data_IF_331470620426
#
_entry.id   IF_331470620426
#
_cell.length_a   1.000
_cell.length_b   1.000
_cell.length_c   1.000
_cell.angle_alpha   90.00
_cell.angle_beta   90.00
_cell.angle_gamma   90.00
#
_symmetry.space_group_name_H-M   'P 1'
#
loop_
_entity.id
_entity.type
_entity.pdbx_description
1 polymer ?
#
# COMPACT_ATOMS: atom_id res chain seq x y z
N UNK A 1 0.62 15.80 -11.70
CA UNK A 1 0.59 16.72 -12.03
C UNK A 1 2.21 17.04 -13.10
N UNK A 2 2.48 17.54 -14.21
CA UNK A 2 3.51 17.61 -14.79
C UNK A 2 3.94 19.23 -14.40
N UNK A 3 5.44 19.26 -14.07
CA UNK A 3 6.44 20.33 -13.51
C UNK A 3 7.70 20.16 -14.98
N UNK A 4 7.85 21.47 -15.17
CA UNK A 4 9.28 21.57 -16.04
C UNK A 4 10.26 22.64 -15.60
N UNK A 5 11.35 22.16 -14.80
CA UNK A 5 12.32 22.26 -14.01
C UNK A 5 13.90 22.47 -14.88
N UNK A 6 14.15 23.85 -15.20
CA UNK A 6 15.30 24.09 -16.31
C UNK A 6 15.38 22.98 -17.25
N UNK A 7 14.65 22.94 -17.83
CA UNK A 7 14.30 21.80 -19.33
C UNK A 7 14.07 19.96 -18.86
N UNK A 8 14.48 19.73 -17.26
CA UNK A 8 14.19 18.67 -17.10
C UNK A 8 12.16 19.03 -16.83
N UNK A 9 11.60 17.78 -17.27
CA UNK A 9 10.08 17.44 -17.19
C UNK A 9 10.28 16.31 -15.86
N UNK A 10 9.82 16.23 -15.45
CA UNK A 10 8.86 15.90 -13.87
C UNK A 10 7.75 15.51 -14.16
N UNK A 11 7.01 13.96 -13.75
CA UNK A 11 5.51 14.25 -13.46
C UNK A 11 5.05 13.66 -12.33
N UNK A 12 4.07 14.55 -11.01
CA UNK A 12 3.99 13.94 -10.05
C UNK A 12 2.57 12.91 -10.06
N UNK A 13 2.38 11.98 -9.81
CA UNK A 13 1.48 10.64 -9.57
C UNK A 13 0.56 10.42 -8.44
N UNK A 14 -0.63 10.53 -8.12
CA UNK A 14 -1.23 10.51 -6.72
C UNK A 14 -2.03 9.67 -7.25
N UNK A 15 -2.06 8.04 -6.84
CA UNK A 15 -2.85 7.20 -6.64
C UNK A 15 -3.13 6.55 -5.25
N UNK A 16 -4.68 6.60 -4.90
CA UNK A 16 -5.16 5.58 -3.92
C UNK A 16 -5.53 4.03 -4.14
N UNK A 17 -4.64 3.31 -3.34
CA UNK A 17 -4.91 1.68 -4.11
C UNK A 17 -5.84 1.30 -2.41
N UNK A 18 -6.87 0.81 -2.96
CA UNK A 18 -7.85 -0.13 -1.70
C UNK A 18 -7.24 -1.25 -1.79
N UNK A 19 -7.06 -1.54 -0.07
CA UNK A 19 -6.21 -2.92 0.20
C UNK A 19 -7.24 -3.62 0.97
N UNK A 20 -6.92 -4.94 1.31
CA UNK A 20 -7.74 -5.64 2.85
C UNK A 20 -6.17 -5.78 3.37
N UNK A 21 -6.04 -5.36 4.65
CA UNK A 21 -5.10 -5.50 5.90
C UNK A 21 -5.39 -6.66 7.10
N UNK A 22 -4.74 -6.90 7.57
CA UNK A 22 -4.99 -7.83 8.58
C UNK A 22 -4.18 -7.61 9.48
N UNK A 23 -4.99 -7.98 10.65
CA UNK A 23 -3.61 -7.22 12.22
C UNK A 23 -2.75 -8.41 12.54
N UNK A 24 -1.44 -8.52 12.85
CA UNK A 24 -0.52 -9.02 13.47
C UNK A 24 -0.74 -9.61 14.68
N UNK A 25 -1.00 -8.24 15.41
CA UNK A 25 -1.33 -8.32 16.65
C UNK A 25 -2.73 -9.36 17.21
N UNK A 26 -3.52 -9.05 17.00
CA UNK A 26 -4.92 -9.53 16.83
C UNK A 26 -4.77 -11.31 16.47
N UNK A 27 -4.21 -11.43 15.25
CA UNK A 27 -3.90 -12.95 15.18
C UNK A 27 -2.90 -13.78 16.05
N UNK A 28 -2.02 -13.23 16.49
CA UNK A 28 -1.09 -13.86 17.70
C UNK A 28 -1.23 -13.74 19.23
N UNK A 29 -2.76 -12.87 19.42
CA UNK A 29 -3.36 -12.87 21.04
C UNK A 29 -4.33 -14.26 20.81
N UNK A 30 -5.27 -14.14 20.05
CA UNK A 30 -6.50 -14.82 19.53
C UNK A 30 -5.99 -16.28 18.95
N UNK A 31 -6.76 -17.29 19.91
CA UNK A 31 -6.68 -18.66 19.67
C UNK A 31 -7.18 -19.27 17.98
N UNK A 32 -8.31 -18.29 17.76
CA UNK A 32 -9.10 -18.31 16.71
C UNK A 32 -8.86 -17.20 15.66
N UNK A 33 -9.02 -16.57 14.25
CA UNK A 33 -9.18 -15.87 13.40
C UNK A 33 -8.32 -14.63 13.90
N UNK A 34 -8.49 -13.29 13.04
CA UNK A 34 -7.94 -12.24 13.11
C UNK A 34 -8.67 -11.22 12.78
N UNK A 35 -8.69 -9.84 13.40
CA UNK A 35 -9.44 -8.34 12.56
C UNK A 35 -9.11 -8.18 11.52
N UNK A 36 -9.69 -7.92 10.86
CA UNK A 36 -9.38 -7.70 9.14
C UNK A 36 -10.37 -6.64 8.66
N UNK A 37 -9.32 -5.49 7.89
CA UNK A 37 -10.46 -4.17 7.32
C UNK A 37 -10.01 -3.63 6.19
N UNK A 38 -10.35 -3.40 5.57
CA UNK A 38 -10.12 -2.13 4.56
C UNK A 38 -8.89 -1.16 4.68
N UNK A 39 -8.07 -1.20 3.59
CA UNK A 39 -6.98 -0.02 3.72
C UNK A 39 -6.78 1.30 2.81
N UNK A 40 -6.96 2.31 2.50
CA UNK A 40 -5.99 2.81 1.94
C UNK A 40 -4.40 3.09 1.82
N UNK A 41 -3.85 2.58 1.04
CA UNK A 41 -2.46 2.98 0.65
C UNK A 41 -2.36 3.86 -0.42
N UNK A 42 -1.96 5.02 0.04
CA UNK A 42 -1.90 6.67 -1.17
C UNK A 42 -0.20 6.72 -1.14
N UNK A 43 0.35 6.73 -2.46
CA UNK A 43 0.80 6.81 -3.08
C UNK A 43 1.25 8.04 -3.94
N UNK A 44 2.02 9.06 -3.17
CA UNK A 44 2.12 10.50 -4.47
C UNK A 44 3.69 10.46 -4.84
N UNK A 45 4.12 10.07 -5.93
CA UNK A 45 5.54 9.38 -6.56
C UNK A 45 5.46 10.96 -7.32
N UNK A 46 6.69 11.21 -7.52
CA UNK A 46 7.54 12.40 -8.24
C UNK A 46 8.56 11.15 -9.28
N UNK A 47 8.01 11.30 -10.27
CA UNK A 47 8.67 10.24 -11.29
C UNK A 47 9.31 10.75 -12.58
N UNK A 48 10.75 10.57 -12.90
CA UNK A 48 11.20 11.02 -13.88
C UNK A 48 11.00 9.75 -15.14
N UNK A 49 10.83 10.24 -16.19
CA UNK A 49 10.78 8.99 -17.77
C UNK A 49 9.13 8.71 -17.40
N UNK A 50 9.03 8.02 -17.81
CA UNK A 50 7.95 7.02 -18.19
C UNK A 50 7.22 6.33 -16.90
N UNK A 51 5.90 5.97 -16.14
CA UNK A 51 5.74 4.77 -15.43
C UNK A 51 4.32 4.70 -15.63
N UNK A 52 4.03 3.25 -15.86
CA UNK A 52 2.63 2.92 -15.40
C UNK A 52 2.12 3.55 -14.28
N UNK A 53 0.39 3.53 -14.25
CA UNK A 53 -0.01 3.66 -12.99
C UNK A 53 -0.28 2.06 -12.66
N UNK A 54 -0.45 1.34 -13.14
CA UNK A 54 -0.38 -0.19 -12.94
C UNK A 54 0.52 -0.34 -11.98
N UNK A 55 1.95 -0.43 -12.45
CA UNK A 55 3.48 -0.31 -11.53
C UNK A 55 3.37 -0.17 -9.83
N UNK A 56 2.95 0.91 -10.23
CA UNK A 56 2.32 1.63 -8.50
C UNK A 56 1.62 0.61 -7.81
N UNK A 57 0.19 0.36 -8.53
CA UNK A 57 -0.92 -0.31 -7.95
C UNK A 57 -0.44 -1.54 -7.97
N UNK A 58 0.51 -2.74 -8.62
CA UNK A 58 1.17 -3.18 -8.73
C UNK A 58 1.82 -3.92 -6.84
N UNK A 59 2.43 -2.73 -7.07
CA UNK A 59 3.73 -2.65 -6.00
C UNK A 59 2.88 -2.71 -4.64
N UNK A 60 1.82 -1.81 -4.49
CA UNK A 60 0.99 -1.87 -3.23
C UNK A 60 0.23 -2.85 -3.17
N UNK A 61 -0.11 -3.60 -4.19
CA UNK A 61 -0.89 -4.55 -4.22
C UNK A 61 -0.56 -6.16 -3.67
N UNK A 62 1.08 -5.94 -3.94
CA UNK A 62 1.99 -7.33 -4.10
C UNK A 62 2.41 -7.12 -2.50
N UNK A 63 2.63 -5.91 -1.79
CA UNK A 63 2.96 -5.47 -0.34
C UNK A 63 1.53 -5.51 0.47
N UNK A 64 0.27 -5.86 0.08
CA UNK A 64 -0.94 -6.07 1.04
C UNK A 64 -1.19 -7.13 1.87
N UNK A 65 -1.71 -7.55 2.69
CA UNK A 65 -2.00 -8.29 3.73
C UNK A 65 -2.74 -9.37 2.48
N UNK A 66 -4.00 -8.73 1.69
CA UNK A 66 -4.08 -9.22 0.22
C UNK A 66 -4.29 -8.62 -0.34
N UNK A 67 -4.74 -7.94 -2.02
CA UNK A 67 -5.38 -7.38 -3.25
C UNK A 67 -7.06 -7.20 -2.84
N UNK A 68 -7.88 -6.57 -3.57
CA UNK A 68 -9.37 -6.42 -3.40
C UNK A 68 -9.13 -7.02 -4.65
N UNK A 69 -10.83 -7.92 -4.90
CA UNK A 69 -11.61 -8.63 -5.90
C UNK A 69 -12.74 -8.13 -6.36
N UNK A 70 -13.30 -7.47 -7.02
CA UNK A 70 -15.29 -7.08 -7.20
C UNK A 70 -15.58 -8.35 -7.16
N UNK A 71 -15.38 -9.65 -7.63
CA UNK A 71 -16.48 -10.63 -7.66
C UNK A 71 -15.28 -11.74 -7.24
N UNK A 72 -15.88 -12.36 -6.24
CA UNK A 72 -14.91 -13.72 -5.61
C UNK A 72 -16.22 -14.68 -5.72
N UNK A 73 -15.83 -16.31 -6.63
CA UNK A 73 -16.34 -17.30 -5.86
C UNK A 73 -15.93 -18.02 -4.57
N UNK A 74 -16.66 -18.70 -4.30
CA UNK A 74 -16.28 -19.78 -2.67
C UNK A 74 -14.87 -20.28 -2.84
N UNK A 75 -14.56 -20.63 -4.17
CA UNK A 75 -12.67 -21.41 -3.62
C UNK A 75 -11.76 -20.01 -3.80
N UNK A 76 -12.19 -18.38 -4.52
CA UNK A 76 -10.92 -17.85 -4.58
C UNK A 76 -11.62 -17.10 -2.90
N UNK A 77 -12.54 -16.72 -2.46
CA UNK A 77 -12.73 -16.18 -0.90
C UNK A 77 -12.26 -17.05 -0.12
N UNK A 78 -12.14 -18.30 -0.32
CA UNK A 78 -11.29 -19.24 0.73
C UNK A 78 -9.87 -18.63 0.64
N UNK A 79 -8.86 -18.66 -0.26
CA UNK A 79 -7.92 -18.14 -1.05
C UNK A 79 -7.66 -16.83 -0.44
N UNK A 80 -7.95 -15.71 -0.44
CA UNK A 80 -8.29 -14.54 -0.31
C UNK A 80 -8.52 -13.99 1.67
N UNK A 81 -8.92 -14.88 1.96
CA UNK A 81 -9.29 -14.65 3.47
C UNK A 81 -7.96 -15.64 3.86
N UNK A 82 -7.48 -17.32 3.17
CA UNK A 82 -6.31 -17.31 4.11
C UNK A 82 -4.49 -16.71 3.70
N UNK A 83 -4.93 -16.12 2.12
CA UNK A 83 -3.50 -15.19 2.08
C UNK A 83 -3.51 -13.71 3.19
N UNK A 84 -4.71 -13.49 3.26
CA UNK A 84 -4.73 -12.21 4.16
C UNK A 84 -4.41 -12.89 5.49
N UNK A 85 -4.69 -13.87 5.93
CA UNK A 85 -4.53 -14.29 7.49
C UNK A 85 -2.88 -14.89 7.73
N UNK A 86 -2.29 -15.80 6.83
CA UNK A 86 -0.56 -15.94 6.48
C UNK A 86 0.42 -14.96 6.25
N UNK A 87 -0.51 -13.34 5.78
CA UNK A 87 0.70 -12.34 5.51
C UNK A 87 0.07 -10.89 6.52
N UNK A 88 0.08 -11.41 7.57
CA UNK A 88 -0.52 -9.99 8.37
C UNK A 88 0.57 -8.83 8.45
N UNK A 89 -0.10 -7.80 8.27
CA UNK A 89 0.63 -6.85 8.54
C UNK A 89 0.40 -5.64 9.29
N UNK A 90 1.07 -4.70 9.98
CA UNK A 90 0.54 -3.73 10.48
C UNK A 90 0.61 -2.32 9.95
N UNK A 91 -0.42 -1.13 9.68
CA UNK A 91 0.12 -0.17 9.22
C UNK A 91 1.24 0.27 8.68
N UNK A 92 2.42 0.50 9.82
CA UNK A 92 3.77 0.90 9.88
C UNK A 92 4.90 -0.28 8.61
N UNK A 93 3.87 -1.33 8.67
CA UNK A 93 5.12 -2.65 8.10
C UNK A 93 4.31 -2.26 6.56
N UNK A 94 2.87 -2.19 6.35
CA UNK A 94 2.76 -1.68 5.02
C UNK A 94 3.32 -0.42 4.76
N UNK A 95 3.59 0.55 4.79
CA UNK A 95 4.45 2.31 4.21
C UNK A 95 6.16 1.42 4.13
N UNK A 96 6.55 0.46 5.15
CA UNK A 96 7.92 0.14 5.17
C UNK A 96 8.57 -0.45 3.82
N UNK A 97 7.80 -1.46 3.39
CA UNK A 97 7.50 -2.72 2.29
C UNK A 97 7.12 -1.82 1.09
N UNK A 98 6.25 -1.16 1.33
CA UNK A 98 6.56 -0.09 0.07
C UNK A 98 7.35 0.82 -0.24
N UNK A 99 7.73 1.75 0.68
CA UNK A 99 8.39 2.49 0.58
C UNK A 99 9.64 1.96 0.22
N UNK A 100 10.61 -0.02 0.35
CA UNK A 100 11.06 -0.68 0.54
C UNK A 100 11.65 -0.45 -1.54
N UNK A 101 10.40 -1.15 -2.36
CA UNK A 101 9.72 -1.21 -3.67
C UNK A 101 10.23 0.04 -4.41
N UNK A 102 9.47 1.10 -3.80
CA UNK A 102 9.66 2.76 -4.31
C UNK A 102 11.21 2.84 -4.27
N UNK A 103 12.03 2.31 -3.69
CA UNK A 103 13.56 3.09 -3.06
C UNK A 103 14.32 1.97 -4.15
N UNK A 104 13.93 1.06 -4.66
CA UNK A 104 14.56 0.31 -5.51
C UNK A 104 14.63 1.06 -6.90
N UNK A 105 13.58 1.62 -7.61
CA UNK A 105 12.73 2.17 -8.75
C UNK A 105 13.29 3.68 -8.81
N UNK A 106 14.81 3.53 -9.83
CA UNK A 106 15.46 4.74 -9.86
C UNK A 106 14.34 6.07 -10.71
N UNK A 107 13.47 5.66 -11.19
CA UNK A 107 12.72 6.91 -11.79
C UNK A 107 11.70 7.49 -10.81
N UNK A 108 11.60 6.67 -9.84
CA UNK A 108 11.08 7.53 -8.69
C UNK A 108 12.07 7.84 -7.77
N UNK A 109 12.01 9.40 -7.52
CA UNK A 109 12.93 10.45 -7.11
C UNK A 109 12.61 10.99 -5.76
N UNK A 110 10.82 10.89 -5.91
CA UNK A 110 10.90 11.55 -4.33
C UNK A 110 9.09 10.89 -4.22
N UNK A 111 8.64 10.87 -2.58
CA UNK A 111 7.40 10.01 -2.96
C UNK A 111 7.00 10.25 -0.91
N UNK A 112 5.59 10.64 -0.98
CA UNK A 112 4.92 10.76 0.00
C UNK A 112 3.72 9.25 0.44
N UNK A 113 4.26 8.29 0.57
CA UNK A 113 3.42 6.99 0.68
C UNK A 113 2.55 7.18 2.50
N UNK A 114 1.33 7.20 1.93
CA UNK A 114 0.62 7.11 3.55
C UNK A 114 -0.36 5.76 3.63
N UNK A 115 -0.48 5.08 4.75
CA UNK A 115 -1.84 4.04 5.01
C UNK A 115 -2.05 4.28 6.03
N UNK A 116 -3.69 4.45 5.74
CA UNK A 116 -4.74 4.54 6.38
C UNK A 116 -5.57 3.08 6.70
N UNK A 117 -6.06 2.33 7.77
CA UNK A 117 -6.41 1.10 8.35
C UNK A 117 -7.76 1.71 8.68
N UNK A 118 -9.27 1.65 8.29
CA UNK A 118 -10.51 1.80 8.17
C UNK A 118 -10.60 0.45 9.70
N UNK A 119 -10.57 0.58 10.73
CA UNK A 119 -10.04 -0.49 12.01
C UNK A 119 -11.63 -0.92 12.10
N UNK A 120 -11.98 -1.68 11.81
CA UNK A 120 -13.08 -2.88 12.02
C UNK A 120 -13.61 -2.83 13.16
N UNK A 121 -12.62 -2.98 14.52
CA UNK A 121 -12.92 -2.39 15.69
C UNK A 121 -13.02 -1.07 16.66
N UNK A 122 -12.63 -0.07 15.93
CA UNK A 122 -12.54 1.14 16.84
C UNK A 122 -13.27 2.23 15.76
N UNK A 123 -13.83 3.06 16.41
CA UNK A 123 -14.22 4.44 15.58
C UNK A 123 -13.22 5.36 15.29
N UNK A 124 -11.95 5.27 14.75
CA UNK A 124 -10.84 5.56 14.39
C UNK A 124 -9.73 5.15 13.31
N UNK A 125 -9.20 5.87 12.57
CA UNK A 125 -8.15 5.19 11.69
C UNK A 125 -6.57 5.21 12.33
N UNK A 126 -6.43 4.01 12.26
CA UNK A 126 -4.98 3.73 12.32
C UNK A 126 -3.94 4.50 11.00
N UNK A 127 -2.97 5.27 11.56
CA UNK A 127 -2.76 6.12 9.88
C UNK A 127 -0.82 6.00 9.82
N UNK A 128 -0.20 5.70 8.66
CA UNK A 128 1.62 5.56 8.96
C UNK A 128 1.28 6.45 7.28
N UNK A 129 2.73 7.05 7.74
CA UNK A 129 3.33 8.15 6.40
C UNK A 129 4.80 8.22 6.31
N UNK A 130 5.49 7.86 5.22
CA UNK A 130 6.77 7.54 4.69
C UNK A 130 6.62 8.82 3.37
N UNK A 131 7.37 9.62 4.10
CA UNK A 131 8.31 10.89 2.97
C UNK A 131 9.85 10.64 2.95
N UNK A 132 10.03 10.26 1.43
CA UNK A 132 11.48 10.11 1.40
C UNK A 132 11.95 11.44 0.02
N UNK A 133 12.85 11.71 -0.12
CA UNK A 133 13.56 12.72 -1.43
C UNK A 133 15.19 11.63 -1.24
N UNK A 134 15.41 11.09 -2.60
CA UNK A 134 16.31 10.66 -3.09
C UNK A 134 17.23 11.47 -3.76
N UNK A 135 17.20 13.29 -4.16
CA UNK A 135 17.78 14.09 -5.03
C UNK A 135 18.18 14.65 -3.21
N UNK A 136 18.07 14.54 -1.68
CA UNK A 136 18.61 15.17 -0.80
C UNK A 136 19.32 14.53 -0.02
#
# INVERSE_FOLDING_TARGET
IGEVNQGRTSTRIKIQVPVTSLCPCSKSISDYGAHNQRSHVTVNAKTEGFIWIEEIIDIVEKQASCELYGLLKRPDEKYVTERAYDNPKFVEDMVRDIAGELNKDKRIRQYILESENFESIHNHSAYAMIEYDKDQ
#
